data_IF_894635135780
#
_entry.id   IF_894635135780
#
_cell.length_a   1.000
_cell.length_b   1.000
_cell.length_c   1.000
_cell.angle_alpha   90.00
_cell.angle_beta   90.00
_cell.angle_gamma   90.00
#
_symmetry.space_group_name_H-M   'P 1'
#
loop_
_entity.id
_entity.type
_entity.pdbx_description
1 polymer ?
#
# COMPACT_ATOMS: atom_id res chain seq x y z
N UNK A 1 -16.73 -1.41 -16.66
CA UNK A 1 -15.05 -1.33 -16.06
C UNK A 1 -14.88 -1.96 -14.64
N UNK A 2 -14.85 -2.25 -14.05
CA UNK A 2 -14.57 -2.85 -12.46
C UNK A 2 -13.31 -2.17 -12.08
N UNK A 3 -13.42 -1.47 -11.06
CA UNK A 3 -12.35 -0.65 -10.62
C UNK A 3 -11.81 -1.45 -9.82
N UNK A 4 -10.44 -1.42 -10.01
CA UNK A 4 -9.59 -2.29 -8.39
C UNK A 4 -10.03 -2.31 -7.00
N UNK A 5 -10.71 -1.33 -6.59
CA UNK A 5 -11.30 -0.96 -5.75
C UNK A 5 -12.73 -1.92 -5.49
N UNK A 6 -13.45 -2.22 -6.35
CA UNK A 6 -14.52 -2.87 -6.31
C UNK A 6 -14.30 -4.25 -6.31
N UNK A 7 -13.01 -4.61 -6.83
CA UNK A 7 -12.37 -6.12 -6.52
C UNK A 7 -11.70 -6.44 -5.28
N UNK A 8 -10.82 -5.58 -4.45
CA UNK A 8 -10.55 -5.77 -3.27
C UNK A 8 -11.59 -5.78 -2.06
N UNK A 9 -12.87 -4.81 -2.13
CA UNK A 9 -13.67 -4.80 -1.36
C UNK A 9 -14.87 -5.91 -1.93
N UNK A 10 -14.48 -6.50 -3.14
CA UNK A 10 -15.51 -7.75 -3.51
C UNK A 10 -14.92 -9.43 -2.48
N UNK A 11 -13.38 -9.31 -2.73
CA UNK A 11 -12.36 -10.42 -1.72
C UNK A 11 -12.71 -9.96 -0.47
N UNK A 12 -12.49 -8.90 0.26
CA UNK A 12 -13.21 -8.78 1.44
C UNK A 12 -14.38 -9.30 2.06
N UNK A 13 -15.43 -8.72 1.26
CA UNK A 13 -16.48 -9.22 1.60
C UNK A 13 -17.07 -10.72 1.67
N UNK A 14 -16.08 -11.49 0.46
CA UNK A 14 -15.84 -13.19 0.06
C UNK A 14 -14.89 -13.54 1.63
N UNK A 15 -14.35 -13.16 1.78
CA UNK A 15 -13.23 -13.54 2.93
C UNK A 15 -14.17 -13.81 4.05
N UNK A 16 -14.86 -12.82 4.76
CA UNK A 16 -15.56 -12.27 5.54
C UNK A 16 -17.06 -13.59 5.43
N UNK A 17 -17.49 -13.45 4.28
CA UNK A 17 -18.51 -14.27 4.28
C UNK A 17 -18.05 -16.04 4.88
N UNK A 18 -16.65 -16.13 4.02
CA UNK A 18 -16.56 -17.84 4.26
C UNK A 18 -15.73 -18.00 5.53
N UNK A 19 -15.06 -16.94 6.04
CA UNK A 19 -15.05 -16.84 7.99
C UNK A 19 -16.44 -17.29 8.40
N UNK A 20 -17.57 -16.72 8.27
CA UNK A 20 -18.68 -17.16 8.74
C UNK A 20 -19.83 -18.31 8.69
N UNK A 21 -18.93 -18.79 7.49
CA UNK A 21 -19.67 -20.20 6.91
C UNK A 21 -18.74 -21.65 7.42
N UNK A 22 -16.71 -21.04 7.60
CA UNK A 22 -16.75 -22.42 8.26
C UNK A 22 -16.79 -22.42 9.48
N UNK A 23 -16.80 -21.28 10.31
CA UNK A 23 -17.31 -21.42 11.59
C UNK A 23 -18.64 -22.46 11.74
N UNK A 24 -19.79 -22.34 10.83
CA UNK A 24 -20.97 -22.87 11.40
C UNK A 24 -20.63 -23.85 10.72
N UNK A 25 -19.81 -24.72 9.66
CA UNK A 25 -19.52 -26.05 9.27
C UNK A 25 -19.23 -26.64 10.64
N UNK A 26 -17.85 -25.94 11.42
CA UNK A 26 -17.54 -26.63 12.34
C UNK A 26 -18.84 -26.40 13.41
N UNK A 27 -19.36 -25.48 13.67
CA UNK A 27 -20.40 -25.96 14.58
C UNK A 27 -21.73 -26.59 14.19
N UNK A 28 -21.77 -27.15 12.97
CA UNK A 28 -22.48 -28.50 12.41
C UNK A 28 -22.02 -29.85 12.88
N UNK A 29 -20.54 -29.62 12.81
CA UNK A 29 -19.59 -31.15 13.10
C UNK A 29 -19.94 -31.60 14.12
N UNK A 30 -19.84 -30.27 15.52
CA UNK A 30 -20.12 -30.91 16.94
C UNK A 30 -20.95 -30.72 17.04
N UNK A 31 -22.25 -30.40 16.23
CA UNK A 31 -23.51 -30.53 17.09
C UNK A 31 -23.90 -32.19 16.25
N UNK A 32 -23.12 -32.85 15.71
CA UNK A 32 -23.15 -33.94 14.58
C UNK A 32 -22.63 -35.17 15.95
N UNK A 33 -22.18 -34.61 16.84
CA UNK A 33 -21.16 -35.20 17.44
C UNK A 33 -19.74 -36.35 16.58
N UNK A 34 -19.32 -35.42 15.56
CA UNK A 34 -18.19 -36.08 14.74
C UNK A 34 -17.00 -35.41 15.10
N UNK A 35 -16.85 -34.15 16.25
CA UNK A 35 -16.56 -33.54 16.43
C UNK A 35 -16.37 -32.87 18.14
N UNK A 36 -15.47 -33.06 19.20
CA UNK A 36 -15.25 -32.17 20.01
C UNK A 36 -15.51 -30.56 19.99
N UNK A 37 -15.94 -30.50 21.18
CA UNK A 37 -15.93 -28.58 20.53
C UNK A 37 -14.50 -28.17 20.77
N UNK A 38 -13.22 -28.99 21.43
CA UNK A 38 -11.99 -28.87 21.76
C UNK A 38 -11.69 -28.55 20.45
N UNK A 39 -11.46 -29.95 19.84
CA UNK A 39 -10.99 -30.24 18.48
C UNK A 39 -11.49 -28.65 16.88
N UNK A 40 -12.91 -28.62 17.14
CA UNK A 40 -13.42 -27.39 16.53
C UNK A 40 -13.28 -26.22 16.84
N UNK A 41 -12.87 -25.51 18.21
CA UNK A 41 -12.00 -24.82 18.50
C UNK A 41 -10.91 -24.61 17.60
N UNK A 42 -10.15 -25.47 17.54
CA UNK A 42 -8.49 -25.93 17.45
C UNK A 42 -8.24 -25.79 15.62
N UNK A 43 -9.33 -26.10 15.48
CA UNK A 43 -9.49 -26.29 13.92
C UNK A 43 -9.72 -24.84 13.29
N UNK A 44 -10.51 -24.03 13.85
CA UNK A 44 -11.26 -22.58 14.00
C UNK A 44 -9.90 -21.45 13.80
N UNK A 45 -8.92 -21.77 15.17
CA UNK A 45 -7.79 -21.39 15.43
C UNK A 45 -6.49 -21.36 13.89
N UNK A 46 -6.51 -22.20 13.63
CA UNK A 46 -5.31 -22.76 12.59
C UNK A 46 -5.97 -22.21 11.41
N UNK A 47 -7.40 -22.27 11.03
CA UNK A 47 -7.63 -21.63 9.82
C UNK A 47 -7.32 -20.37 9.88
N UNK A 48 -8.06 -19.76 10.61
CA UNK A 48 -7.60 -17.66 11.29
C UNK A 48 -5.98 -17.77 10.95
N UNK A 49 -5.29 -18.56 11.81
CA UNK A 49 -3.66 -18.09 11.68
C UNK A 49 -2.90 -18.36 10.73
N UNK A 50 -3.97 -19.38 9.54
CA UNK A 50 -3.73 -19.54 7.95
C UNK A 50 -3.83 -18.52 7.46
N UNK A 51 -5.10 -18.34 7.00
CA UNK A 51 -5.74 -16.71 6.78
C UNK A 51 -5.07 -15.89 7.08
N UNK A 52 -4.71 -15.62 8.25
CA UNK A 52 -4.24 -14.24 8.36
C UNK A 52 -2.23 -13.88 7.59
N UNK A 53 -1.37 -14.98 7.98
CA UNK A 53 -0.20 -15.46 6.99
C UNK A 53 -0.70 -15.43 5.82
N UNK A 54 -1.82 -15.95 5.01
CA UNK A 54 -1.85 -16.21 3.10
C UNK A 54 -2.24 -14.34 3.16
N UNK A 55 -2.90 -13.60 4.13
CA UNK A 55 -2.86 -12.35 3.70
C UNK A 55 -1.97 -11.34 4.00
N UNK A 56 -1.10 -11.42 4.67
CA UNK A 56 0.18 -11.17 4.63
C UNK A 56 1.19 -11.01 3.37
N UNK A 57 0.81 -12.34 2.79
CA UNK A 57 2.12 -12.80 1.53
C UNK A 57 1.71 -12.10 0.17
N UNK A 58 0.14 -12.34 0.62
CA UNK A 58 -1.13 -11.66 -0.56
C UNK A 58 -1.14 -10.34 -0.48
N UNK A 59 -0.69 -8.97 0.41
CA UNK A 59 -0.47 -7.82 0.36
C UNK A 59 0.82 -7.77 -0.04
N UNK A 60 1.68 -8.34 0.82
CA UNK A 60 3.19 -7.88 -0.24
C UNK A 60 3.17 -8.56 -1.61
N UNK A 61 2.67 -9.59 -2.10
CA UNK A 61 2.73 -9.80 -3.71
C UNK A 61 1.84 -8.44 -4.01
N UNK A 62 0.92 -8.27 -3.87
CA UNK A 62 0.00 -7.37 -4.56
C UNK A 62 0.71 -5.72 -4.45
N UNK A 63 1.16 -5.43 -3.37
CA UNK A 63 1.96 -4.46 -3.58
C UNK A 63 3.20 -4.41 -4.35
N UNK A 64 3.79 -5.49 -4.50
CA UNK A 64 5.41 -5.08 -4.95
C UNK A 64 4.61 -5.39 -6.96
N UNK A 65 3.44 -6.47 -7.05
CA UNK A 65 2.94 -6.21 -8.63
C UNK A 65 2.51 -4.83 -8.74
N UNK A 66 1.92 -4.10 -8.08
CA UNK A 66 1.73 -2.39 -8.21
C UNK A 66 2.88 -1.68 -8.28
N UNK A 67 3.48 -1.69 -7.83
CA UNK A 67 4.93 -1.06 -7.60
C UNK A 67 5.22 -1.09 -9.31
N UNK A 68 6.34 -2.74 -9.72
CA UNK A 68 6.35 -3.01 -10.74
C UNK A 68 5.54 -2.77 -11.92
N UNK A 69 4.24 -2.70 -11.62
CA UNK A 69 3.51 -1.98 -12.37
C UNK A 69 3.78 -0.46 -13.17
N UNK A 70 3.06 0.07 -11.92
CA UNK A 70 3.47 1.54 -12.00
C UNK A 70 4.88 2.33 -12.35
N UNK A 71 6.06 1.74 -12.46
CA UNK A 71 7.22 1.73 -12.75
C UNK A 71 7.34 0.97 -14.23
N UNK A 72 7.16 0.35 -15.03
CA UNK A 72 6.60 -0.36 -16.19
C UNK A 72 6.01 0.59 -17.08
N UNK A 73 4.87 1.29 -16.34
CA UNK A 73 3.72 2.43 -17.20
C UNK A 73 4.48 3.96 -16.61
N UNK A 74 5.89 4.12 -15.99
CA UNK A 74 6.49 5.16 -15.94
C UNK A 74 5.73 6.25 -15.11
N UNK A 75 4.99 6.01 -14.52
CA UNK A 75 4.48 6.43 -13.55
C UNK A 75 5.20 7.23 -11.77
N UNK A 76 5.46 8.15 -12.21
CA UNK A 76 6.35 8.58 -10.53
C UNK A 76 5.24 8.11 -9.41
N UNK A 77 5.84 7.73 -8.65
CA UNK A 77 4.69 8.07 -7.32
C UNK A 77 4.37 9.55 -6.29
N UNK A 78 3.95 9.72 -5.58
CA UNK A 78 3.55 11.05 -5.56
C UNK A 78 4.61 11.51 -4.49
N UNK A 79 5.47 10.61 -4.21
CA UNK A 79 6.78 11.10 -3.03
C UNK A 79 7.62 11.16 -4.18
N UNK A 80 8.00 10.62 -5.16
CA UNK A 80 8.78 10.88 -5.94
C UNK A 80 9.03 12.48 -6.81
N UNK A 81 7.33 12.81 -7.10
CA UNK A 81 7.07 14.14 -7.35
C UNK A 81 7.39 14.98 -6.17
N UNK A 82 7.09 14.88 -5.19
CA UNK A 82 7.33 16.07 -4.11
C UNK A 82 9.23 15.86 -3.89
N UNK A 83 9.73 14.78 -3.54
CA UNK A 83 10.81 14.81 -3.53
C UNK A 83 11.45 15.73 -4.87
N UNK A 84 11.13 15.81 -6.28
CA UNK A 84 11.40 16.42 -7.16
C UNK A 84 10.85 17.96 -6.94
N UNK A 85 9.70 18.30 -6.40
CA UNK A 85 9.20 19.43 -6.12
C UNK A 85 9.78 20.56 -5.19
N UNK A 86 10.60 19.71 -4.24
CA UNK A 86 11.84 20.26 -3.29
C UNK A 86 12.79 20.67 -3.78
N UNK A 87 13.74 19.45 -4.66
CA UNK A 87 14.24 19.78 -5.80
C UNK A 87 14.56 20.98 -6.16
N UNK A 88 13.68 20.98 -6.93
CA UNK A 88 13.09 22.17 -7.53
C UNK A 88 13.30 23.55 -7.03
N UNK A 89 12.69 23.53 -5.78
CA UNK A 89 12.74 24.84 -5.08
C UNK A 89 13.57 25.29 -4.43
N UNK A 90 14.76 24.42 -4.12
CA UNK A 90 15.56 24.31 -3.19
C UNK A 90 17.16 24.85 -4.72
N UNK A 91 16.79 24.19 -5.93
CA UNK A 91 17.62 25.22 -7.11
C UNK A 91 17.07 26.60 -7.52
N UNK A 92 16.20 26.86 -7.28
CA UNK A 92 15.19 28.06 -7.82
C UNK A 92 15.83 29.20 -6.75
N UNK A 93 15.68 28.59 -5.81
CA UNK A 93 15.94 29.83 -4.48
C UNK A 93 17.59 29.67 -4.78
N UNK A 94 18.80 28.67 -5.18
CA UNK A 94 19.88 28.94 -5.51
C UNK A 94 20.50 29.56 -6.53
N UNK A 95 19.72 29.58 -7.36
CA UNK A 95 19.76 30.49 -8.82
C UNK A 95 18.96 31.88 -8.42
N UNK A 96 18.42 32.09 -7.79
CA UNK A 96 17.69 33.54 -7.65
C UNK A 96 18.85 34.52 -6.68
N UNK A 97 19.71 33.82 -5.91
CA UNK A 97 20.56 33.96 -5.15
C UNK A 97 21.69 34.93 -5.38
N UNK A 98 22.06 33.72 -6.42
CA UNK A 98 22.89 33.63 -7.33
C UNK A 98 22.87 35.03 -8.82
N UNK A 99 22.31 34.85 -8.75
CA UNK A 99 21.15 36.22 -10.05
C UNK A 99 21.25 37.38 -8.97
N UNK A 100 20.80 37.66 -7.92
CA UNK A 100 21.02 38.48 -6.90
C UNK A 100 22.35 39.05 -6.80
N UNK A 101 23.44 37.94 -6.33
CA UNK A 101 24.71 38.07 -5.94
C UNK A 101 25.46 38.95 -7.36
N UNK A 102 24.86 38.38 -8.36
CA UNK A 102 25.57 38.77 -10.00
C UNK A 102 25.34 40.31 -9.89
N UNK A 103 24.13 40.68 -9.45
CA UNK A 103 23.71 41.93 -9.69
C UNK A 103 24.53 42.95 -9.09
N UNK A 104 24.66 42.41 -7.55
CA UNK A 104 25.05 43.13 -6.74
C UNK A 104 26.90 43.43 -7.37
N UNK A 105 27.32 42.42 -8.17
CA UNK A 105 28.90 42.63 -8.27
C UNK A 105 28.97 43.69 -9.37
N UNK A 106 27.97 43.75 -10.30
CA UNK A 106 28.02 44.21 -11.63
C UNK A 106 27.67 45.76 -11.34
N UNK A 107 27.08 46.07 -10.60
CA UNK A 107 26.67 48.09 -9.84
C UNK A 107 28.24 48.47 -9.17
N UNK A 108 29.03 47.40 -8.61
CA UNK A 108 30.26 47.67 -8.31
C UNK A 108 31.10 48.29 -9.12
N UNK A 109 31.26 48.28 -10.39
CA UNK A 109 31.97 48.51 -11.59
C UNK A 109 31.78 49.80 -12.37
N UNK A 110 30.44 50.26 -12.31
CA UNK A 110 30.40 51.57 -12.44
C UNK A 110 30.42 52.75 -11.98
N UNK A 111 31.09 52.79 -10.75
CA UNK A 111 31.25 54.07 -9.84
C UNK A 111 32.23 53.98 -9.46
N UNK A 112 33.50 53.74 -10.61
CA UNK A 112 34.95 54.32 -10.73
C UNK A 112 35.22 54.50 -11.71
#
# INVERSE_FOLDING_TARGET
MMTPFELVRGALFAGLGMQERVKEFVQELIKKGQMSESEGAKLLKEWSERADKQMEDINATITGTVEKTLQKLNIPTRHEMEELQRKIKTLSQRVKKLEEALKSSTEETEDK
#
